data_IF_728553369117
#
_entry.id   IF_728553369117
#
_cell.length_a   1.000
_cell.length_b   1.000
_cell.length_c   1.000
_cell.angle_alpha   90.00
_cell.angle_beta   90.00
_cell.angle_gamma   90.00
#
_symmetry.space_group_name_H-M   'P 1'
#
loop_
_entity.id
_entity.type
_entity.pdbx_description
1 polymer ?
#
# COMPACT_ATOMS: atom_id res chain seq x y z
N UNK A 1 -12.32 -45.55 21.98
CA UNK A 1 -12.58 -45.82 20.74
C UNK A 1 -12.23 -44.58 19.72
N UNK A 2 -11.58 -44.62 18.93
CA UNK A 2 -11.29 -42.85 17.77
C UNK A 2 -12.27 -43.45 16.74
N UNK A 3 -12.84 -41.71 16.65
CA UNK A 3 -13.18 -41.07 15.38
C UNK A 3 -12.81 -39.78 14.80
N UNK A 4 -11.68 -40.73 14.28
CA UNK A 4 -10.93 -39.34 12.93
C UNK A 4 -12.62 -38.98 11.92
N UNK A 5 -12.78 -37.74 11.96
CA UNK A 5 -13.35 -36.82 11.12
C UNK A 5 -12.30 -36.10 10.49
N UNK A 6 -12.13 -36.45 9.39
CA UNK A 6 -12.06 -35.45 8.26
C UNK A 6 -11.13 -34.04 8.94
N UNK A 7 -9.62 -34.35 9.30
CA UNK A 7 -8.98 -33.25 8.80
C UNK A 7 -8.45 -32.89 7.33
N UNK A 8 -9.54 -31.91 6.84
CA UNK A 8 -8.98 -31.80 5.90
C UNK A 8 -7.76 -31.46 5.73
N UNK A 9 -6.55 -31.29 4.68
CA UNK A 9 -5.26 -31.38 4.23
C UNK A 9 -4.55 -30.30 5.01
N UNK A 10 -3.75 -30.20 5.43
CA UNK A 10 -2.73 -29.77 6.01
C UNK A 10 -2.82 -28.36 5.49
N UNK A 11 -2.95 -27.08 5.59
CA UNK A 11 -1.99 -25.94 5.07
C UNK A 11 -1.13 -25.40 4.45
N UNK A 12 -0.12 -26.81 5.49
CA UNK A 12 1.20 -26.74 4.65
C UNK A 12 1.81 -27.00 3.49
N UNK A 13 1.32 -27.65 2.76
CA UNK A 13 1.71 -28.02 1.38
C UNK A 13 1.26 -27.30 0.52
N UNK A 14 0.51 -25.34 0.48
CA UNK A 14 0.42 -24.82 -0.33
C UNK A 14 0.95 -23.81 0.08
N UNK A 15 1.68 -23.31 1.26
CA UNK A 15 2.50 -22.15 1.38
C UNK A 15 3.85 -21.00 0.35
N UNK A 16 4.46 -22.07 0.01
CA UNK A 16 5.39 -21.54 -0.85
C UNK A 16 4.95 -21.36 -2.11
N UNK A 17 3.73 -21.94 -2.98
CA UNK A 17 3.18 -21.30 -4.38
C UNK A 17 2.18 -19.92 -4.12
N UNK A 18 1.71 -20.04 -2.90
CA UNK A 18 0.21 -18.81 -2.78
C UNK A 18 1.44 -17.43 -2.06
N UNK A 19 2.49 -17.41 -1.43
CA UNK A 19 3.10 -16.72 -1.23
C UNK A 19 4.67 -15.84 -2.39
N UNK A 20 4.95 -16.89 -2.92
CA UNK A 20 5.17 -16.10 -3.94
C UNK A 20 4.41 -15.42 -5.32
N UNK A 21 3.06 -16.04 -5.49
CA UNK A 21 2.01 -15.38 -6.25
C UNK A 21 1.91 -14.10 -5.67
N UNK A 22 1.92 -13.95 -4.09
CA UNK A 22 1.16 -12.43 -4.16
C UNK A 22 2.42 -11.47 -4.39
N UNK A 23 3.70 -11.85 -4.11
CA UNK A 23 4.96 -10.91 -4.81
C UNK A 23 5.03 -11.31 -5.95
N UNK A 24 4.92 -12.00 -6.90
CA UNK A 24 4.63 -12.16 -8.63
C UNK A 24 3.22 -10.93 -8.93
N UNK A 25 1.75 -11.28 -8.15
CA UNK A 25 1.21 -10.36 -8.41
C UNK A 25 1.30 -8.56 -8.37
N UNK A 26 2.02 -8.74 -6.82
CA UNK A 26 1.69 -7.16 -6.47
C UNK A 26 2.73 -5.96 -6.55
N UNK A 27 4.31 -6.63 -7.29
CA UNK A 27 5.42 -6.61 -6.99
C UNK A 27 4.88 -5.53 -8.72
N UNK A 28 4.28 -6.01 -9.62
CA UNK A 28 4.48 -4.98 -10.94
C UNK A 28 3.59 -3.95 -10.71
N UNK A 29 2.02 -3.76 -10.42
CA UNK A 29 1.87 -2.77 -10.08
C UNK A 29 2.09 -1.63 -9.08
N UNK A 30 2.89 -2.17 -8.10
CA UNK A 30 3.63 -1.08 -6.98
C UNK A 30 5.17 -0.41 -7.41
N UNK A 31 5.19 -0.98 -8.60
CA UNK A 31 6.57 -0.51 -9.12
C UNK A 31 6.40 0.32 -10.38
N UNK A 32 5.15 0.36 -10.86
CA UNK A 32 4.18 1.31 -11.71
C UNK A 32 4.25 2.58 -10.88
N UNK A 33 3.44 2.44 -10.11
CA UNK A 33 3.12 3.38 -9.02
C UNK A 33 4.16 4.30 -8.56
N UNK A 34 5.11 3.56 -7.97
CA UNK A 34 6.32 4.57 -7.61
C UNK A 34 6.95 5.20 -8.44
N UNK A 35 7.32 3.87 -9.60
CA UNK A 35 8.07 4.81 -10.79
C UNK A 35 7.14 6.04 -11.50
N UNK A 36 5.89 5.83 -11.71
CA UNK A 36 5.52 6.79 -12.22
C UNK A 36 5.20 8.34 -11.53
N UNK A 37 4.77 7.97 -9.98
CA UNK A 37 5.42 9.18 -9.27
C UNK A 37 6.96 10.22 -9.33
N UNK A 38 7.81 9.24 -9.46
CA UNK A 38 8.85 9.83 -9.54
C UNK A 38 9.40 10.24 -11.10
N UNK A 39 8.77 9.48 -12.09
CA UNK A 39 9.16 10.05 -13.46
C UNK A 39 8.02 11.03 -14.33
N UNK A 40 6.84 10.73 -13.33
CA UNK A 40 6.21 12.38 -13.55
C UNK A 40 6.40 13.71 -12.91
N UNK A 41 7.02 13.78 -12.01
CA UNK A 41 8.37 14.59 -11.45
C UNK A 41 9.41 15.30 -12.49
N UNK A 42 10.11 14.05 -12.85
CA UNK A 42 11.04 14.39 -13.62
C UNK A 42 10.64 15.14 -15.33
N UNK A 43 9.57 14.22 -15.90
CA UNK A 43 9.11 14.79 -16.98
C UNK A 43 8.11 16.32 -17.26
N UNK A 44 7.68 16.75 -15.83
CA UNK A 44 6.86 17.68 -15.90
C UNK A 44 8.01 19.07 -15.72
N UNK A 45 9.04 18.62 -14.51
CA UNK A 45 10.01 19.68 -14.39
C UNK A 45 10.56 20.03 -16.24
N UNK A 46 11.05 19.47 -16.62
CA UNK A 46 11.05 19.80 -18.14
C UNK A 46 10.28 20.14 -19.19
N UNK A 47 8.72 19.81 -18.73
CA UNK A 47 7.71 20.87 -19.72
C UNK A 47 7.53 22.23 -19.34
N UNK A 48 7.72 22.02 -17.48
CA UNK A 48 7.50 23.55 -17.05
C UNK A 48 9.01 24.67 -17.56
N UNK A 49 9.70 23.91 -17.88
CA UNK A 49 10.77 25.19 -17.87
C UNK A 49 11.02 25.60 -19.51
N UNK A 50 10.16 24.30 -20.11
CA UNK A 50 10.89 24.58 -22.03
C UNK A 50 8.87 24.96 -22.81
N UNK A 51 7.68 24.88 -21.93
CA UNK A 51 6.34 25.35 -22.31
C UNK A 51 5.28 25.84 -21.45
N UNK A 52 6.02 26.03 -20.06
CA UNK A 52 5.35 26.60 -18.96
C UNK A 52 4.36 25.73 -18.38
N UNK A 53 4.02 26.28 -17.05
CA UNK A 53 3.00 25.15 -16.62
C UNK A 53 1.25 24.58 -17.02
N UNK A 54 0.96 25.26 -18.01
CA UNK A 54 -0.59 25.41 -18.59
C UNK A 54 -0.24 24.08 -19.15
N UNK A 55 0.93 23.95 -19.87
CA UNK A 55 1.01 22.90 -20.94
C UNK A 55 1.25 21.67 -20.29
N UNK A 56 1.74 21.34 -18.95
CA UNK A 56 1.58 20.38 -18.18
C UNK A 56 0.04 19.84 -18.29
N UNK A 57 -0.82 20.62 -18.16
CA UNK A 57 -1.58 19.54 -17.82
C UNK A 57 -2.73 19.39 -18.79
N UNK A 58 -2.14 20.46 -20.27
CA UNK A 58 -2.63 19.70 -21.87
C UNK A 58 -1.79 17.99 -22.38
N UNK A 59 -0.95 18.15 -21.81
CA UNK A 59 -0.18 16.81 -22.65
C UNK A 59 -0.36 15.54 -21.48
N UNK A 60 -0.97 15.98 -19.70
CA UNK A 60 -1.68 15.03 -19.35
C UNK A 60 -2.78 14.62 -19.72
N UNK A 61 -3.53 15.33 -20.18
CA UNK A 61 -5.08 15.14 -20.40
C UNK A 61 -5.02 14.43 -21.96
N UNK A 62 -3.93 14.73 -23.22
CA UNK A 62 -3.57 13.55 -24.21
C UNK A 62 -3.21 12.58 -23.74
N UNK A 63 -2.32 12.38 -22.43
CA UNK A 63 -2.30 10.87 -22.09
C UNK A 63 -3.60 10.31 -21.68
N UNK A 64 -3.86 11.02 -21.01
CA UNK A 64 -5.13 10.21 -20.27
C UNK A 64 -6.37 10.28 -21.20
N UNK A 65 -6.41 10.72 -22.89
CA UNK A 65 -7.19 10.37 -23.77
C UNK A 65 -7.11 9.21 -24.46
N UNK A 66 -5.33 8.96 -24.59
CA UNK A 66 -4.68 7.91 -25.35
C UNK A 66 -5.18 6.25 -24.39
N UNK A 67 -4.83 6.86 -23.07
CA UNK A 67 -4.74 5.91 -21.85
C UNK A 67 -6.50 5.04 -21.69
N UNK A 68 -7.26 5.78 -21.80
CA UNK A 68 -8.63 5.37 -21.57
C UNK A 68 -8.97 4.13 -22.44
N UNK A 69 -9.23 4.58 -23.99
CA UNK A 69 -9.40 3.11 -24.61
C UNK A 69 -8.70 2.20 -24.75
N UNK A 70 -7.25 2.42 -24.54
CA UNK A 70 -6.73 1.24 -24.27
C UNK A 70 -7.08 0.45 -23.27
N UNK A 71 -7.00 1.05 -21.82
CA UNK A 71 -7.32 0.72 -20.73
C UNK A 71 -9.21 0.16 -20.96
N UNK A 72 -10.41 0.51 -21.47
CA UNK A 72 -11.15 -0.46 -21.99
C UNK A 72 -10.97 -1.59 -22.64
N UNK A 73 -10.42 -1.43 -23.63
CA UNK A 73 -10.06 -2.70 -24.88
C UNK A 73 -8.87 -4.09 -23.95
N UNK A 74 -7.91 -3.83 -23.41
CA UNK A 74 -6.98 -4.58 -22.96
C UNK A 74 -7.69 -5.31 -21.58
N UNK A 75 -7.74 -4.39 -20.63
CA UNK A 75 -8.26 -4.52 -19.36
C UNK A 75 -9.67 -4.93 -19.04
N UNK A 76 -10.15 -6.55 -19.45
CA UNK A 76 -11.28 -7.08 -19.05
C UNK A 76 -11.05 -6.71 -17.65
N UNK A 77 -12.96 -6.38 -17.16
CA UNK A 77 -12.89 -6.75 -15.67
C UNK A 77 -12.64 -8.01 -15.35
N UNK A 78 -12.05 -7.60 -14.14
CA UNK A 78 -12.05 -9.03 -13.76
C UNK A 78 -12.93 -9.48 -11.81
N UNK A 79 -13.84 -8.43 -12.25
CA UNK A 79 -14.95 -9.03 -11.07
C UNK A 79 -15.22 -9.89 -11.04
N UNK A 80 -14.85 -11.31 -9.76
CA UNK A 80 -15.39 -12.35 -9.86
C UNK A 80 -17.09 -12.53 -8.63
N UNK A 81 -18.10 -12.01 -9.63
CA UNK A 81 -18.91 -12.45 -9.34
C UNK A 81 -19.08 -14.03 -8.91
N UNK A 82 -19.36 -14.44 -7.75
CA UNK A 82 -20.51 -15.65 -7.43
C UNK A 82 -21.70 -15.14 -7.70
N UNK A 83 -22.26 -15.86 -8.99
CA UNK A 83 -23.38 -16.18 -8.77
C UNK A 83 -24.17 -16.95 -7.95
N UNK A 84 -25.50 -16.78 -7.45
CA UNK A 84 -25.84 -17.81 -6.74
C UNK A 84 -25.48 -19.46 -7.54
N UNK A 85 -24.58 -20.60 -6.80
CA UNK A 85 -23.72 -21.30 -7.19
C UNK A 85 -25.58 -22.71 -7.63
N UNK A 86 -25.46 -22.71 -8.78
CA UNK A 86 -26.35 -24.00 -9.40
C UNK A 86 -25.92 -25.23 -8.36
N UNK A 87 -26.40 -25.26 -7.13
CA UNK A 87 -26.85 -26.51 -6.47
C UNK A 87 -27.51 -27.40 -6.78
N UNK A 88 -26.89 -28.19 -8.04
CA UNK A 88 -27.73 -29.63 -7.68
C UNK A 88 -27.44 -30.45 -6.72
N UNK A 89 -28.37 -31.00 -6.11
CA UNK A 89 -28.97 -31.91 -4.92
C UNK A 89 -28.63 -33.33 -5.54
N UNK A 90 -27.78 -34.30 -5.44
CA UNK A 90 -28.12 -35.48 -5.85
C UNK A 90 -28.50 -36.11 -4.49
N UNK A 91 -29.69 -36.99 -4.58
CA UNK A 91 -29.88 -37.73 -3.76
C UNK A 91 -29.63 -39.17 -3.92
N UNK A 92 -28.50 -39.79 -3.48
CA UNK A 92 -27.88 -41.20 -3.49
C UNK A 92 -29.21 -42.10 -2.57
N UNK A 93 -29.53 -42.85 -3.34
CA UNK A 93 -30.53 -43.68 -2.92
C UNK A 93 -29.61 -44.96 -2.02
N UNK A 94 -28.46 -45.29 -2.09
CA UNK A 94 -27.29 -46.23 -2.00
C UNK A 94 -27.29 -46.23 -0.54
N UNK A 95 -26.81 -44.57 -0.57
CA UNK A 95 -25.86 -44.29 1.18
C UNK A 95 -26.93 -43.18 1.60
N UNK A 96 -28.08 -43.23 1.91
CA UNK A 96 -28.86 -42.16 2.11
C UNK A 96 -28.44 -40.87 2.94
N UNK A 97 -27.33 -40.10 1.68
CA UNK A 97 -26.56 -38.83 1.83
C UNK A 97 -26.62 -37.84 0.87
N UNK A 98 -27.13 -36.69 1.28
CA UNK A 98 -27.23 -35.44 0.10
C UNK A 98 -26.02 -34.96 0.04
N UNK A 99 -25.70 -34.74 -1.49
CA UNK A 99 -24.45 -34.55 -1.92
C UNK A 99 -24.82 -32.83 -2.33
N UNK A 100 -24.30 -31.80 -2.06
CA UNK A 100 -24.64 -30.74 -2.79
C UNK A 100 -23.09 -30.24 -3.83
N UNK A 101 -23.48 -30.93 -4.97
CA UNK A 101 -22.66 -30.45 -6.13
C UNK A 101 -22.44 -29.17 -6.76
N UNK A 102 -21.08 -28.11 -6.37
CA UNK A 102 -21.15 -26.85 -7.22
C UNK A 102 -20.74 -26.98 -8.33
N UNK A 103 -21.54 -26.82 -9.28
CA UNK A 103 -20.74 -26.74 -10.82
C UNK A 103 -20.28 -25.46 -11.06
N UNK A 104 -19.35 -25.60 -11.88
CA UNK A 104 -18.10 -24.59 -12.35
C UNK A 104 -18.86 -23.77 -13.40
N UNK A 105 -18.65 -22.52 -13.32
CA UNK A 105 -19.55 -21.60 -14.14
C UNK A 105 -18.65 -21.86 -15.86
N UNK A 106 -19.03 -21.95 -16.74
CA UNK A 106 -18.70 -21.49 -17.91
C UNK A 106 -18.04 -19.82 -18.02
N UNK A 107 -16.72 -20.13 -18.67
CA UNK A 107 -16.26 -18.68 -18.51
C UNK A 107 -16.60 -17.56 -19.64
N UNK A 108 -16.61 -16.73 -19.18
CA UNK A 108 -17.08 -15.47 -20.22
C UNK A 108 -16.61 -15.30 -21.50
N UNK A 109 -17.11 -15.04 -22.25
CA UNK A 109 -16.12 -14.91 -23.20
C UNK A 109 -15.86 -13.18 -23.30
N UNK A 110 -14.90 -13.47 -24.08
CA UNK A 110 -13.89 -11.66 -24.19
C UNK A 110 -15.40 -10.44 -24.45
N UNK A 111 -15.57 -10.69 -25.23
CA UNK A 111 -17.04 -9.47 -25.28
C UNK A 111 -18.17 -9.55 -24.25
N UNK A 112 -17.94 -10.64 -23.69
CA UNK A 112 -19.00 -10.34 -22.71
C UNK A 112 -18.60 -10.15 -21.35
N UNK A 113 -16.86 -9.99 -20.79
CA UNK A 113 -16.28 -8.94 -20.41
C UNK A 113 -15.82 -7.42 -20.51
N UNK A 114 -16.12 -7.33 -21.66
CA UNK A 114 -15.99 -5.72 -22.51
C UNK A 114 -17.51 -4.80 -22.66
N UNK A 115 -18.48 -5.45 -21.48
CA UNK A 115 -19.33 -4.57 -21.38
C UNK A 115 -19.26 -3.56 -20.90
N UNK A 116 -19.76 -2.47 -21.27
CA UNK A 116 -19.86 -1.07 -20.56
C UNK A 116 -20.36 -1.24 -18.75
N UNK A 117 -21.95 -2.13 -19.46
CA UNK A 117 -22.24 -2.12 -17.89
C UNK A 117 -23.05 -3.77 -18.01
N UNK A 118 -22.51 -4.31 -17.09
CA UNK A 118 -23.17 -5.62 -16.38
C UNK A 118 -24.33 -5.39 -15.62
N UNK A 119 -25.30 -4.64 -15.52
CA UNK A 119 -26.06 -4.47 -14.47
C UNK A 119 -25.75 -4.30 -12.71
N UNK A 120 -26.61 -4.30 -12.38
CA UNK A 120 -26.44 -4.06 -10.54
C UNK A 120 -26.32 -5.63 -10.25
N UNK A 121 -24.68 -5.68 -10.20
CA UNK A 121 -23.97 -6.64 -9.77
C UNK A 121 -24.28 -7.40 -8.23
N UNK A 122 -24.61 -6.12 -7.46
CA UNK A 122 -25.13 -6.68 -5.66
C UNK A 122 -26.31 -5.90 -5.46
N UNK A 123 -27.41 -6.32 -4.69
CA UNK A 123 -28.48 -5.85 -4.75
C UNK A 123 -28.18 -4.78 -3.31
N UNK A 124 -27.39 -5.03 -2.76
CA UNK A 124 -26.69 -3.65 -1.22
C UNK A 124 -27.15 -2.53 -1.61
N UNK A 125 -28.52 -1.83 -0.48
CA UNK A 125 -27.79 -0.03 -1.41
C UNK A 125 -26.94 0.24 -1.57
N UNK A 126 -26.29 1.25 -2.41
CA UNK A 126 -25.56 2.45 -2.57
C UNK A 126 -24.78 2.59 -1.34
N UNK A 127 -25.69 2.99 -0.60
CA UNK A 127 -25.35 4.12 0.74
C UNK A 127 -24.82 3.01 2.07
N UNK A 128 -25.34 1.47 2.41
CA UNK A 128 -24.94 0.77 2.88
C UNK A 128 -23.71 0.42 2.43
N UNK A 129 -23.41 0.41 1.10
CA UNK A 129 -21.84 0.00 0.87
C UNK A 129 -20.75 0.85 0.81
N UNK A 130 -21.44 2.12 0.58
CA UNK A 130 -20.94 3.57 0.74
C UNK A 130 -20.44 3.69 2.21
N UNK A 131 -20.78 3.21 3.03
CA UNK A 131 -20.73 3.56 4.64
C UNK A 131 -20.08 2.03 5.19
N UNK A 132 -20.13 0.89 4.58
CA UNK A 132 -19.28 -0.54 5.16
C UNK A 132 -18.14 0.24 5.60
N UNK A 133 -16.90 1.08 4.57
CA UNK A 133 -15.79 0.79 4.84
C UNK A 133 -15.83 1.92 6.31
N UNK A 134 -16.64 2.76 7.04
CA UNK A 134 -16.44 3.75 8.11
C UNK A 134 -16.45 2.69 9.13
N UNK A 135 -17.34 1.81 9.59
CA UNK A 135 -17.02 0.98 10.62
C UNK A 135 -15.79 0.40 11.02
N UNK A 136 -14.76 -0.11 9.92
CA UNK A 136 -13.78 -0.43 9.99
C UNK A 136 -12.02 0.18 10.71
N UNK A 137 -12.71 1.47 10.23
CA UNK A 137 -12.06 2.38 11.44
C UNK A 137 -11.95 1.92 12.87
N UNK A 138 -12.52 0.94 13.13
CA UNK A 138 -12.78 0.98 15.07
C UNK A 138 -11.95 -0.44 15.28
N UNK A 139 -11.76 -1.00 14.07
CA UNK A 139 -10.31 -2.38 14.43
C UNK A 139 -9.30 -1.42 14.23
N UNK A 140 -8.30 -1.75 15.60
CA UNK A 140 -7.43 -0.95 16.46
C UNK A 140 -6.14 -1.55 15.28
N UNK A 141 -6.53 -2.73 14.80
CA UNK A 141 -5.57 -3.94 13.38
C UNK A 141 -5.30 -2.76 11.97
N UNK A 142 -6.63 -2.19 11.78
CA UNK A 142 -6.91 -1.34 10.44
C UNK A 142 -7.09 0.07 11.02
N UNK A 143 -6.98 0.61 11.80
CA UNK A 143 -6.69 1.90 12.21
C UNK A 143 -5.51 2.51 12.13
N UNK A 144 -4.02 1.28 12.81
CA UNK A 144 -2.91 1.19 13.05
C UNK A 144 -1.74 1.33 11.66
N UNK A 145 -2.57 0.34 11.19
CA UNK A 145 -2.21 0.45 9.00
C UNK A 145 -2.61 1.54 8.72
N UNK A 146 -3.91 1.97 8.49
CA UNK A 146 -4.10 3.30 8.08
C UNK A 146 -2.94 3.95 8.88
N UNK A 147 -3.22 4.59 9.67
CA UNK A 147 -2.11 5.47 10.64
C UNK A 147 -0.76 5.60 10.03
N UNK A 148 -0.53 4.61 10.17
CA UNK A 148 1.33 4.28 9.56
C UNK A 148 1.54 4.36 8.20
N UNK A 149 0.58 3.70 7.30
CA UNK A 149 0.71 3.89 6.07
C UNK A 149 0.34 5.33 5.12
N UNK A 150 -0.57 6.64 6.18
CA UNK A 150 -0.81 7.58 5.58
C UNK A 150 0.49 8.17 6.17
N UNK A 151 0.49 8.26 7.65
CA UNK A 151 2.52 9.02 7.90
C UNK A 151 3.51 8.71 7.03
N UNK A 152 3.74 7.75 6.06
CA UNK A 152 4.89 7.31 5.54
C UNK A 152 4.27 8.40 4.21
N UNK A 153 3.14 8.27 3.79
CA UNK A 153 2.67 8.97 2.44
C UNK A 153 2.82 10.53 2.81
N UNK A 154 1.96 10.72 4.03
CA UNK A 154 2.67 12.43 4.12
C UNK A 154 4.23 12.79 4.19
N UNK A 155 4.85 12.01 4.65
CA UNK A 155 6.09 11.86 5.08
C UNK A 155 6.95 12.25 3.30
N UNK A 156 6.27 11.64 2.41
CA UNK A 156 6.68 11.97 0.99
C UNK A 156 6.04 12.88 -0.02
N UNK A 157 4.64 13.28 0.45
CA UNK A 157 3.91 14.75 0.12
C UNK A 157 5.51 15.71 0.76
N UNK A 158 5.39 15.69 1.80
CA UNK A 158 6.51 16.95 2.85
C UNK A 158 7.54 16.62 1.91
N UNK A 159 8.47 15.77 1.45
CA UNK A 159 9.83 15.55 0.91
C UNK A 159 9.59 16.67 -0.36
N UNK A 160 8.61 15.82 -1.03
CA UNK A 160 8.12 16.86 -2.64
C UNK A 160 7.82 17.73 -2.43
N UNK A 161 7.22 18.96 -1.76
CA UNK A 161 6.43 20.08 -1.43
C UNK A 161 8.11 20.77 -0.92
N UNK A 162 8.78 20.67 -0.09
CA UNK A 162 9.89 21.12 0.27
C UNK A 162 10.87 20.67 -0.70
N UNK A 163 10.80 19.90 -1.07
CA UNK A 163 12.27 20.09 -1.89
C UNK A 163 12.26 20.95 -3.15
N UNK A 164 11.09 21.20 -3.67
CA UNK A 164 11.21 22.53 -4.86
C UNK A 164 11.13 23.95 -3.86
N UNK A 165 10.94 24.06 -2.50
CA UNK A 165 10.77 25.40 -2.02
C UNK A 165 12.63 25.07 -1.40
N UNK A 166 13.41 24.24 -1.08
CA UNK A 166 14.71 24.11 -0.78
C UNK A 166 15.83 24.08 -2.18
N UNK A 167 15.53 23.65 -3.10
CA UNK A 167 16.35 23.58 -3.91
C UNK A 167 16.39 24.92 -4.83
N UNK A 168 15.12 25.78 -4.88
CA UNK A 168 14.85 26.93 -5.65
C UNK A 168 15.49 27.63 -4.47
N UNK A 169 15.91 27.78 -3.47
CA UNK A 169 16.03 28.92 -2.83
C UNK A 169 18.41 28.87 -2.77
N UNK A 170 18.86 29.20 -2.18
CA UNK A 170 19.83 29.92 -1.79
C UNK A 170 20.52 28.40 -0.59
N UNK A 171 21.03 27.74 -0.88
CA UNK A 171 22.12 27.71 -1.54
C UNK A 171 22.26 26.91 -2.92
N UNK A 172 21.42 26.23 -3.51
CA UNK A 172 21.41 25.35 -4.36
C UNK A 172 20.99 26.04 -5.94
N UNK A 173 19.95 26.91 -5.92
CA UNK A 173 19.44 27.90 -6.88
C UNK A 173 19.40 27.16 -8.03
N UNK A 174 18.75 26.05 -7.88
CA UNK A 174 18.70 24.93 -9.13
C UNK A 174 16.98 25.40 -10.12
N UNK A 175 17.36 25.50 -11.33
CA UNK A 175 16.14 25.40 -12.20
C UNK A 175 15.11 24.15 -11.99
N UNK A 176 14.06 24.53 -12.27
CA UNK A 176 12.94 23.43 -12.28
C UNK A 176 13.13 22.12 -13.05
N UNK A 177 13.94 22.62 -14.25
CA UNK A 177 14.26 21.31 -14.79
C UNK A 177 15.29 20.55 -13.75
N UNK A 178 16.26 21.32 -13.44
CA UNK A 178 17.34 20.28 -12.32
C UNK A 178 16.56 19.85 -11.26
N UNK A 179 15.83 20.36 -10.71
CA UNK A 179 15.06 19.91 -9.28
C UNK A 179 14.43 18.67 -10.33
N UNK A 180 13.38 18.37 -11.39
CA UNK A 180 13.13 17.32 -11.87
C UNK A 180 14.19 16.32 -11.97
N UNK A 181 15.33 16.38 -12.18
CA UNK A 181 16.56 15.47 -12.40
C UNK A 181 16.95 15.13 -11.20
N UNK A 182 16.91 15.68 -10.30
CA UNK A 182 17.13 14.93 -8.86
C UNK A 182 15.97 13.81 -8.21
N UNK A 183 14.89 13.65 -9.61
CA UNK A 183 14.15 12.68 -9.13
C UNK A 183 14.28 11.41 -10.05
N UNK A 184 15.66 11.36 -11.06
CA UNK A 184 15.68 10.81 -11.78
C UNK A 184 16.94 9.40 -10.76
N UNK A 185 17.27 9.65 -9.99
CA UNK A 185 18.15 8.90 -9.20
C UNK A 185 17.01 8.08 -8.10
N UNK A 186 16.32 9.17 -7.62
CA UNK A 186 15.42 8.48 -6.66
C UNK A 186 14.45 7.19 -7.31
N UNK A 187 14.10 7.29 -8.72
CA UNK A 187 13.12 6.36 -9.21
C UNK A 187 13.91 5.23 -9.30
N UNK A 188 15.24 5.13 -10.02
CA UNK A 188 16.15 4.08 -9.96
C UNK A 188 16.14 3.22 -8.41
N UNK A 189 16.89 4.00 -7.60
CA UNK A 189 16.40 3.87 -6.10
C UNK A 189 15.54 3.24 -5.69
N UNK A 190 14.05 3.62 -5.89
CA UNK A 190 12.49 3.03 -5.69
C UNK A 190 12.20 2.39 -6.27
N UNK A 191 12.21 1.91 -7.40
CA UNK A 191 12.83 0.16 -8.14
C UNK A 191 12.89 -0.86 -7.45
N UNK A 192 14.56 -0.44 -7.08
CA UNK A 192 15.26 -1.41 -6.75
C UNK A 192 14.51 -1.57 -4.99
N UNK A 193 14.24 -0.88 -4.70
CA UNK A 193 13.67 -0.48 -2.92
C UNK A 193 12.20 -1.56 -3.08
N UNK A 194 11.05 -1.28 -4.06
CA UNK A 194 10.38 -1.64 -4.37
C UNK A 194 10.38 -3.38 -4.18
N UNK A 195 11.44 -3.60 -5.56
CA UNK A 195 11.54 -5.29 -5.81
C UNK A 195 12.29 -6.11 -4.66
N UNK A 196 12.80 -5.27 -3.64
CA UNK A 196 13.69 -5.85 -2.71
C UNK A 196 13.05 -6.52 -1.49
N UNK A 197 11.61 -4.82 -1.12
CA UNK A 197 10.98 -4.75 -0.27
C UNK A 197 10.01 -6.38 -0.77
N UNK A 198 9.32 -6.48 -1.62
CA UNK A 198 8.77 -7.57 -1.86
C UNK A 198 9.22 -8.69 -1.43
N UNK A 199 10.72 -9.20 -2.40
CA UNK A 199 11.13 -10.66 -1.76
C UNK A 199 11.50 -10.65 -0.19
N UNK A 200 11.88 -9.79 0.42
CA UNK A 200 12.18 -9.78 1.96
C UNK A 200 11.65 -9.79 2.30
N UNK A 201 10.36 -9.44 2.74
CA UNK A 201 8.84 -9.60 2.89
C UNK A 201 8.40 -10.91 3.01
N UNK A 202 8.39 -11.28 2.07
CA UNK A 202 8.26 -13.14 1.89
C UNK A 202 9.29 -13.97 2.23
N UNK A 203 10.42 -13.78 2.26
CA UNK A 203 11.20 -14.20 2.76
C UNK A 203 11.87 -14.36 4.39
N UNK A 204 11.24 -13.16 4.80
CA UNK A 204 11.77 -12.85 6.50
C UNK A 204 10.05 -13.88 6.82
N UNK A 205 8.96 -13.59 6.38
CA UNK A 205 7.57 -14.18 6.80
C UNK A 205 7.65 -15.71 6.79
N UNK A 206 8.48 -16.41 5.43
CA UNK A 206 8.79 -18.17 5.42
C UNK A 206 9.71 -18.11 6.37
N UNK A 207 10.97 -17.44 6.89
CA UNK A 207 11.97 -18.06 8.06
C UNK A 207 11.65 -17.86 9.13
N UNK A 208 10.48 -16.83 9.88
CA UNK A 208 10.20 -16.75 11.22
C UNK A 208 8.90 -18.12 11.02
N UNK A 209 8.16 -18.61 9.76
CA UNK A 209 7.37 -19.35 9.98
C UNK A 209 8.18 -20.85 10.40
N UNK A 210 9.23 -21.24 9.41
CA UNK A 210 9.73 -22.29 9.74
C UNK A 210 10.25 -22.20 11.30
N UNK A 211 10.99 -21.18 12.20
CA UNK A 211 11.18 -21.13 12.88
C UNK A 211 10.19 -20.96 14.18
N UNK A 212 8.78 -20.55 14.39
CA UNK A 212 7.66 -20.56 14.63
C UNK A 212 6.78 -21.66 14.76
N UNK A 213 7.90 -23.48 14.62
CA UNK A 213 7.16 -24.81 14.48
C UNK A 213 6.09 -24.69 13.18
N UNK A 214 6.39 -24.25 12.07
CA UNK A 214 5.85 -23.86 10.84
C UNK A 214 4.02 -22.51 11.13
N UNK A 215 3.51 -22.79 11.96
CA UNK A 215 2.82 -21.62 12.56
C UNK A 215 2.86 -20.16 11.51
N UNK A 216 2.33 -19.82 10.73
CA UNK A 216 1.94 -18.38 10.56
C UNK A 216 1.56 -17.44 10.93
N UNK A 217 2.03 -16.00 11.23
CA UNK A 217 1.52 -15.69 12.15
C UNK A 217 1.64 -13.92 11.25
N UNK A 218 0.48 -13.21 10.76
CA UNK A 218 0.49 -11.76 10.19
C UNK A 218 1.25 -11.22 10.60
N UNK A 219 1.65 -11.00 11.81
CA UNK A 219 3.03 -10.14 13.17
C UNK A 219 3.90 -10.12 12.46
N UNK A 220 4.52 -11.30 11.65
CA UNK A 220 6.15 -11.32 11.15
C UNK A 220 5.94 -10.48 10.18
N UNK A 221 5.07 -9.71 9.38
CA UNK A 221 5.02 -8.70 8.56
C UNK A 221 5.46 -6.98 9.39
N UNK A 222 5.25 -6.89 11.18
CA UNK A 222 5.58 -5.93 11.56
C UNK A 222 7.28 -5.54 11.94
N UNK A 223 7.87 -6.67 12.10
CA UNK A 223 9.27 -6.86 12.06
C UNK A 223 10.08 -5.55 10.65
N UNK A 224 9.48 -6.19 9.80
CA UNK A 224 10.04 -5.81 8.14
C UNK A 224 9.99 -4.22 8.32
N UNK A 225 8.68 -3.85 9.49
CA UNK A 225 8.89 -2.06 9.27
C UNK A 225 9.32 -1.16 10.31
N UNK A 226 10.00 -2.09 11.20
CA UNK A 226 11.23 -1.47 12.35
C UNK A 226 12.31 -1.46 11.73
N UNK A 227 12.88 -1.81 10.79
CA UNK A 227 13.87 -2.24 10.25
C UNK A 227 14.07 -0.89 9.04
N UNK A 228 12.67 -0.47 8.48
CA UNK A 228 12.44 0.20 7.33
C UNK A 228 11.85 1.54 8.10
N UNK A 229 11.19 1.63 9.01
CA UNK A 229 11.37 3.01 9.90
C UNK A 229 12.66 4.23 10.81
N UNK A 230 13.60 2.95 11.05
CA UNK A 230 15.01 3.19 11.41
C UNK A 230 15.83 3.71 10.38
N UNK A 231 15.77 3.44 9.33
CA UNK A 231 16.33 3.33 7.93
C UNK A 231 15.70 5.02 7.62
N UNK A 232 14.46 5.08 7.36
CA UNK A 232 13.60 6.60 7.15
C UNK A 232 13.90 7.74 7.79
N UNK A 233 14.01 7.09 9.22
CA UNK A 233 14.51 8.13 10.40
C UNK A 233 15.77 8.91 10.44
N UNK A 234 16.63 7.75 10.12
CA UNK A 234 18.31 8.50 9.69
C UNK A 234 17.87 9.28 8.10
N UNK A 235 17.41 8.69 7.31
CA UNK A 235 17.72 9.86 5.93
C UNK A 235 16.69 10.97 6.64
N UNK A 236 15.52 10.78 7.03
CA UNK A 236 14.90 12.28 7.76
C UNK A 236 15.90 13.57 8.33
N UNK A 237 16.46 12.62 9.23
CA UNK A 237 17.12 13.75 10.31
C UNK A 237 19.00 13.95 9.03
N UNK A 238 18.96 12.82 8.60
CA UNK A 238 20.32 13.42 7.67
C UNK A 238 20.41 14.51 6.84
N UNK A 239 18.83 13.93 5.51
CA UNK A 239 18.52 15.52 5.24
C UNK A 239 18.31 16.34 6.00
N UNK A 240 17.91 16.64 6.96
CA UNK A 240 17.73 18.17 7.40
C UNK A 240 19.06 18.71 7.68
N UNK A 241 19.84 17.92 8.45
CA UNK A 241 21.35 18.37 9.03
C UNK A 241 21.67 18.90 7.71
N UNK A 242 21.76 17.86 6.40
CA UNK A 242 22.60 18.09 5.36
C UNK A 242 22.23 19.84 4.81
N UNK A 243 20.70 20.07 4.74
CA UNK A 243 20.10 21.23 4.48
C UNK A 243 20.26 22.14 5.06
N UNK A 244 20.89 22.23 6.78
CA UNK A 244 21.12 23.45 7.70
C UNK A 244 22.09 23.72 7.28
N UNK A 245 23.62 22.60 6.69
CA UNK A 245 25.11 22.71 6.92
C UNK A 245 25.27 23.12 5.42
N UNK A 246 24.12 23.61 4.51
CA UNK A 246 24.68 23.86 3.30
C UNK A 246 25.20 22.98 2.49
N UNK A 247 25.49 21.98 2.22
CA UNK A 247 26.24 20.79 2.20
C UNK A 247 26.15 20.49 0.29
N UNK A 248 27.18 19.73 0.11
CA UNK A 248 26.59 19.84 -1.62
C UNK A 248 25.50 19.01 -1.97
N UNK A 249 25.11 19.42 -3.29
CA UNK A 249 23.60 18.96 -3.30
C UNK A 249 23.28 17.41 -3.71
N UNK A 250 24.42 16.80 -3.91
CA UNK A 250 24.56 14.95 -3.77
C UNK A 250 24.40 14.45 -2.56
N UNK A 251 24.61 14.80 -1.19
CA UNK A 251 24.19 14.83 0.28
C UNK A 251 23.19 14.34 0.15
N UNK A 252 22.22 15.73 0.38
CA UNK A 252 20.41 15.60 0.36
C UNK A 252 20.13 14.57 -0.47
N UNK A 253 20.35 14.77 -1.97
CA UNK A 253 20.12 13.59 -2.75
C UNK A 253 20.03 12.11 -2.50
N UNK A 254 21.20 11.50 -2.19
CA UNK A 254 21.45 10.37 -0.95
C UNK A 254 20.75 9.93 -0.01
N UNK A 255 20.42 10.93 0.72
CA UNK A 255 19.81 10.56 1.64
C UNK A 255 17.84 10.99 1.37
N UNK A 256 17.71 11.51 0.68
CA UNK A 256 16.60 11.17 -0.77
C UNK A 256 16.17 10.23 -0.95
N UNK A 257 17.63 9.12 -1.44
CA UNK A 257 17.48 7.85 -1.88
C UNK A 257 17.36 6.74 -0.94
N UNK A 258 17.50 7.14 0.27
CA UNK A 258 17.74 5.97 1.43
C UNK A 258 16.44 6.14 1.65
N UNK A 259 15.94 7.26 2.05
CA UNK A 259 14.17 7.14 2.05
C UNK A 259 13.39 6.81 1.14
N UNK A 260 13.57 6.99 0.11
CA UNK A 260 12.43 6.59 -1.09
C UNK A 260 12.77 5.40 -0.87
N UNK A 261 14.10 4.48 -0.61
CA UNK A 261 14.44 2.95 -0.69
C UNK A 261 13.64 2.41 0.74
N UNK A 262 13.03 3.04 1.62
CA UNK A 262 12.64 2.63 2.88
C UNK A 262 11.55 2.68 2.91
N UNK A 263 10.39 3.60 2.07
CA UNK A 263 9.22 3.74 2.00
C UNK A 263 8.16 2.28 1.50
N UNK A 264 8.87 1.79 0.85
CA UNK A 264 8.28 -0.03 0.20
C UNK A 264 7.90 -0.59 1.08
N UNK A 265 8.63 -0.98 2.27
CA UNK A 265 9.37 -1.97 2.90
C UNK A 265 7.84 -1.29 4.43
N UNK A 266 7.71 -0.12 4.36
CA UNK A 266 6.88 0.03 5.16
C UNK A 266 5.53 -0.15 4.49
N UNK A 267 5.18 0.20 3.04
CA UNK A 267 3.95 0.34 2.77
C UNK A 267 3.72 -0.73 2.18
N UNK A 268 4.49 -2.16 1.95
CA UNK A 268 3.58 -3.21 1.63
C UNK A 268 3.89 -3.91 3.16
N UNK A 269 4.38 -4.16 3.88
CA UNK A 269 4.12 -4.18 5.05
C UNK A 269 2.66 -3.93 5.95
N UNK A 270 2.16 -3.27 5.37
CA UNK A 270 0.54 -2.41 6.39
C UNK A 270 0.17 -3.14 5.27
N UNK A 271 0.18 -3.21 4.32
CA UNK A 271 -0.87 -3.40 3.25
C UNK A 271 -1.19 -4.53 2.83
N UNK A 272 0.13 -6.05 3.00
CA UNK A 272 -0.22 -7.07 3.25
C UNK A 272 -0.50 -7.73 4.84
N UNK A 273 -0.50 -6.88 5.68
CA UNK A 273 -0.97 -7.05 6.93
C UNK A 273 -2.58 -7.07 7.10
N UNK A 274 -2.92 -6.07 6.21
CA UNK A 274 -4.45 -5.82 6.44
C UNK A 274 -5.10 -7.32 5.27
N UNK A 275 -4.44 -7.20 4.59
CA UNK A 275 -5.29 -8.17 3.44
C UNK A 275 -5.43 -9.91 4.54
N UNK A 276 -4.12 -9.77 5.39
CA UNK A 276 -3.96 -11.40 6.40
C UNK A 276 -4.66 -11.27 7.23
N UNK A 277 -5.31 -10.10 7.76
CA UNK A 277 -6.16 -10.04 8.95
C UNK A 277 -7.04 -9.91 8.57
N UNK A 278 -7.86 -9.30 7.12
CA UNK A 278 -9.22 -9.33 6.97
C UNK A 278 -8.77 -9.27 5.43
N UNK A 279 -9.02 -10.62 4.96
CA UNK A 279 -9.73 -11.18 3.69
C UNK A 279 -10.98 -11.08 3.11
N UNK A 280 -11.83 -11.14 3.92
CA UNK A 280 -13.16 -10.83 3.01
C UNK A 280 -13.67 -9.27 3.10
N UNK A 281 -12.70 -8.74 3.62
CA UNK A 281 -12.86 -7.05 4.02
C UNK A 281 -12.08 -6.05 3.72
N UNK A 282 -11.10 -6.58 2.77
CA UNK A 282 -10.07 -6.08 2.32
C UNK A 282 -9.75 -5.06 1.53
N UNK A 283 -10.64 -5.06 0.55
CA UNK A 283 -11.14 -4.00 -0.56
C UNK A 283 -11.59 -2.60 0.15
N UNK A 284 -12.50 -3.00 1.15
CA UNK A 284 -13.15 -1.66 2.30
C UNK A 284 -12.15 -1.54 2.88
N UNK A 285 -11.61 -1.90 3.61
CA UNK A 285 -10.11 -1.92 4.65
C UNK A 285 -9.64 -0.39 3.96
N UNK A 286 -8.99 -0.52 2.66
CA UNK A 286 -8.06 -0.13 1.93
C UNK A 286 -8.75 0.99 1.40
N UNK A 287 -9.94 1.67 1.31
CA UNK A 287 -10.61 2.82 1.17
C UNK A 287 -10.97 3.33 2.19
N UNK A 288 -11.21 2.96 3.50
CA UNK A 288 -10.57 3.84 4.66
C UNK A 288 -9.35 4.23 5.32
N UNK A 289 -8.20 3.23 4.60
CA UNK A 289 -6.78 3.58 4.29
C UNK A 289 -5.99 4.72 3.98
N UNK A 290 -6.78 4.17 2.62
CA UNK A 290 -6.69 5.64 2.02
C UNK A 290 -6.94 6.68 2.11
N UNK A 291 -8.71 6.89 2.38
CA UNK A 291 -8.99 8.40 3.17
C UNK A 291 -8.32 8.95 3.93
N UNK A 292 -7.95 8.28 4.83
CA UNK A 292 -7.03 8.75 6.35
C UNK A 292 -6.18 9.47 5.94
N UNK A 293 -5.25 8.54 4.74
CA UNK A 293 -3.89 8.95 4.07
C UNK A 293 -4.28 10.37 3.35
N UNK A 294 -5.58 10.13 2.47
CA UNK A 294 -5.97 11.81 2.17
C UNK A 294 -6.13 12.70 3.15
N UNK A 295 -6.56 12.16 4.25
CA UNK A 295 -6.54 13.58 4.77
C UNK A 295 -5.31 14.17 5.55
N UNK A 296 -4.58 13.35 5.68
CA UNK A 296 -3.87 13.84 6.78
C UNK A 296 -2.77 14.06 5.84
N UNK A 297 -2.40 14.06 4.16
CA UNK A 297 -1.53 14.46 3.59
C UNK A 297 -2.51 15.86 3.11
N UNK A 298 -3.38 15.98 2.83
CA UNK A 298 -4.32 17.80 2.81
C UNK A 298 -3.76 18.60 4.30
N UNK A 299 -3.98 18.31 5.39
CA UNK A 299 -3.49 18.73 6.61
C UNK A 299 -2.02 18.86 6.20
N UNK A 300 -1.19 17.81 5.78
CA UNK A 300 0.42 18.40 6.04
C UNK A 300 0.42 19.09 4.59
N UNK A 301 0.22 19.04 3.44
CA UNK A 301 0.26 19.85 2.50
C UNK A 301 -0.17 21.42 2.77
N UNK A 302 -1.07 21.82 3.55
CA UNK A 302 -1.06 23.03 3.92
C UNK A 302 -0.31 23.71 4.89
N UNK A 303 0.19 22.43 5.94
CA UNK A 303 0.78 23.40 7.06
C UNK A 303 2.47 23.19 6.93
N UNK A 304 2.95 22.58 6.25
CA UNK A 304 4.21 22.28 5.55
C UNK A 304 5.03 23.32 5.30
N UNK A 305 4.80 24.38 4.66
CA UNK A 305 5.55 25.88 3.98
C UNK A 305 5.81 26.61 5.31
N UNK A 306 4.62 26.65 5.48
CA UNK A 306 4.68 27.94 6.89
C UNK A 306 5.62 27.76 8.10
N UNK A 307 5.23 26.26 8.17
CA UNK A 307 6.25 25.10 9.37
C UNK A 307 7.83 25.08 9.10
N UNK A 308 7.89 24.73 7.78
CA UNK A 308 9.36 25.11 7.11
C UNK A 308 10.02 26.35 7.08
N UNK A 309 9.45 27.76 6.79
CA UNK A 309 9.88 29.39 7.17
C UNK A 309 10.26 29.41 8.25
N UNK A 310 9.31 29.11 9.89
CA UNK A 310 9.35 29.04 11.18
C UNK A 310 10.39 28.51 11.73
N UNK A 311 10.18 27.35 11.27
CA UNK A 311 11.26 26.15 12.21
C UNK A 311 12.27 25.92 11.45
N UNK A 312 12.99 25.98 10.57
CA UNK A 312 13.85 25.84 9.45
C UNK A 312 13.53 24.38 9.18
N UNK A 313 14.64 24.17 8.27
CA UNK A 313 15.09 22.58 7.67
C UNK A 313 15.29 21.51 9.10
N UNK A 314 16.05 21.83 9.71
CA UNK A 314 16.59 20.87 10.68
C UNK A 314 15.41 19.96 11.91
N UNK A 315 15.10 21.57 12.31
CA UNK A 315 14.09 21.38 13.15
C UNK A 315 12.63 20.56 12.72
N UNK A 316 12.27 20.48 11.46
CA UNK A 316 11.16 20.12 10.82
C UNK A 316 11.66 18.54 10.53
N UNK A 317 12.65 17.98 9.84
CA UNK A 317 12.89 16.62 9.46
C UNK A 317 13.18 15.77 10.55
N UNK A 318 13.66 16.54 12.02
CA UNK A 318 13.93 16.02 12.68
C UNK A 318 12.60 15.27 13.80
N UNK A 319 11.94 16.60 13.78
CA UNK A 319 10.72 16.34 14.05
C UNK A 319 9.58 15.09 13.74
N UNK A 320 9.98 15.20 12.37
CA UNK A 320 9.44 14.21 11.56
C UNK A 320 9.91 12.76 11.29
N UNK A 321 11.54 12.59 12.19
CA UNK A 321 11.77 11.50 11.98
C UNK A 321 11.03 11.21 13.64
N UNK A 322 11.13 11.49 14.56
CA UNK A 322 10.91 11.14 16.03
C UNK A 322 9.31 11.00 15.69
N UNK A 323 8.57 11.65 15.19
CA UNK A 323 6.87 11.26 14.96
C UNK A 323 7.35 9.81 14.46
N UNK A 324 7.72 9.82 13.24
CA UNK A 324 8.21 8.53 12.32
C UNK A 324 8.15 7.02 13.58
N UNK A 325 9.25 7.54 13.96
CA UNK A 325 9.89 6.15 14.84
C UNK A 325 8.88 6.33 16.10
N UNK A 326 8.37 6.97 16.87
CA UNK A 326 6.95 6.91 17.53
C UNK A 326 5.62 5.93 17.29
N UNK A 327 5.21 6.60 15.83
CA UNK A 327 4.72 5.69 14.37
C UNK A 327 4.61 4.02 14.51
N UNK A 328 6.04 4.05 14.44
CA UNK A 328 6.66 2.95 13.84
C UNK A 328 6.31 2.29 15.47
N UNK A 329 7.31 2.62 16.18
CA UNK A 329 7.21 2.40 17.86
C UNK A 329 6.16 1.33 17.93
N UNK A 330 4.90 1.67 17.89
CA UNK A 330 3.74 1.12 18.28
C UNK A 330 3.34 -0.41 17.12
N UNK A 331 4.14 -0.46 16.68
CA UNK A 331 4.71 -1.82 16.27
C UNK A 331 4.44 -2.78 17.08
N UNK A 332 5.43 -2.51 18.01
CA UNK A 332 6.15 -3.34 19.14
C UNK A 332 4.69 -3.79 20.05
N UNK A 333 3.84 -2.60 20.68
CA UNK A 333 2.57 -3.48 21.13
C UNK A 333 1.98 -4.06 20.26
N UNK A 334 1.84 -3.65 19.13
CA UNK A 334 1.28 -4.83 18.36
C UNK A 334 1.51 -6.29 17.93
N UNK A 335 2.98 -6.30 17.53
CA UNK A 335 3.64 -7.70 17.46
C UNK A 335 3.20 -8.26 19.14
N UNK A 336 3.34 -7.80 20.35
CA UNK A 336 3.11 -8.78 21.77
C UNK A 336 1.50 -8.78 21.77
N UNK A 337 0.56 -7.81 21.41
CA UNK A 337 -0.77 -8.00 22.32
C UNK A 337 -1.61 -8.18 21.01
N UNK A 338 -1.36 -8.30 19.39
CA UNK A 338 -2.03 -8.28 18.30
C UNK A 338 -2.64 -9.68 18.11
N UNK A 339 -2.17 -10.61 18.79
CA UNK A 339 -3.02 -12.15 19.19
C UNK A 339 -4.26 -11.88 19.96
N UNK A 340 -3.95 -10.99 21.12
CA UNK A 340 -5.01 -10.90 21.89
C UNK A 340 -6.32 -9.77 21.84
N UNK A 341 -5.34 -9.21 20.64
CA UNK A 341 -6.67 -7.90 20.11
C UNK A 341 -7.39 -8.77 19.14
N UNK A 342 -6.72 -9.54 17.97
CA UNK A 342 -7.59 -9.99 17.02
C UNK A 342 -8.39 -11.07 17.89
N UNK A 343 -7.89 -12.02 18.68
CA UNK A 343 -9.00 -12.78 19.50
C UNK A 343 -10.21 -12.45 19.91
N UNK A 344 -10.14 -10.97 20.72
CA UNK A 344 -11.17 -10.10 21.18
C UNK A 344 -12.05 -9.70 20.13
N UNK A 345 -11.13 -9.18 19.07
CA UNK A 345 -12.23 -8.62 17.94
C UNK A 345 -13.26 -10.04 17.30
N UNK A 346 -12.73 -11.17 16.91
CA UNK A 346 -13.33 -12.34 16.14
C UNK A 346 -14.36 -12.63 17.23
N UNK A 347 -14.37 -12.49 18.68
CA UNK A 347 -15.32 -12.86 19.54
C UNK A 347 -16.33 -11.68 19.50
N UNK A 348 -15.75 -10.72 19.25
CA UNK A 348 -17.06 -9.69 19.11
C UNK A 348 -17.73 -9.73 18.34
N UNK A 349 -19.20 -9.83 19.15
CA UNK A 349 -20.73 -9.70 17.91
C UNK A 349 -20.74 -8.28 16.96
N UNK A 350 -19.61 -7.37 16.75
CA UNK A 350 -20.03 -6.44 16.16
C UNK A 350 -19.26 -7.25 15.08
N UNK A 351 -18.30 -7.84 15.00
CA UNK A 351 -17.73 -8.62 13.57
C UNK A 351 -18.99 -9.80 12.59
N UNK A 352 -19.87 -10.05 13.33
CA UNK A 352 -21.20 -10.71 13.04
C UNK A 352 -22.25 -9.90 12.37
N UNK A 353 -22.11 -8.29 12.76
CA UNK A 353 -23.15 -7.76 12.13
C UNK A 353 -23.07 -6.84 10.89
N UNK A 354 -21.54 -7.13 10.21
CA UNK A 354 -21.36 -6.68 9.29
C UNK A 354 -20.05 -7.56 7.73
#
# INVERSE_FOLDING_TARGET
MLGHAGLGKPWYACGSRQLTLTTTILIPPCLFVMGGVKLGQLIAGFIIRNLGFKFTFGICALIYAFILPLMYLFVPETVYFSPPQRKEVIFDKSSLRIYEIILPEPPKTYTQKLRIFQGRISKAGFWRTAWKPVPLITFPVVTYAAFTYSFYAAGLTLIALLQDTIFSAAPYNLSSSAIGLTNLPLFGVGLIGTLLSGYTADYLVQSLTRLNNGVYEPEFRLLLKLVAASLSSVAYISFGHSIAAGTSIYIPIAFLGVQTFSVPFATSAMFTYVMDCHPSHAAPAFVTMNSVKAALSLVMSEFVNGWFESSGAKSVFTTVAIMNLAVSGVSIPMYIFGKRLRSKIARSAFHLKF
#
